data_IF_154194657965
#
_entry.id   IF_154194657965
#
_cell.length_a   1.000
_cell.length_b   1.000
_cell.length_c   1.000
_cell.angle_alpha   90.00
_cell.angle_beta   90.00
_cell.angle_gamma   90.00
#
_symmetry.space_group_name_H-M   'P 1'
#
loop_
_entity.id
_entity.type
_entity.pdbx_description
1 polymer ?
#
# COMPACT_ATOMS: atom_id res chain seq x y z
N UNK A 1 -17.74 25.65 -14.40
CA UNK A 1 -17.84 24.31 -13.38
C UNK A 1 -16.74 23.28 -13.26
N UNK A 2 -15.83 22.93 -12.41
CA UNK A 2 -15.07 22.31 -12.42
C UNK A 2 -15.70 20.62 -12.58
N UNK A 3 -15.24 19.62 -13.34
CA UNK A 3 -15.81 17.96 -12.93
C UNK A 3 -14.60 17.32 -12.74
N UNK A 4 -14.83 16.66 -12.32
CA UNK A 4 -14.37 15.46 -11.42
C UNK A 4 -14.63 13.66 -12.15
N UNK A 5 -14.36 12.66 -12.14
CA UNK A 5 -14.59 11.59 -12.14
C UNK A 5 -14.76 10.73 -11.01
N UNK A 6 -13.61 10.74 -10.36
CA UNK A 6 -13.75 10.42 -8.79
C UNK A 6 -13.82 11.36 -8.08
N UNK A 7 -14.11 11.37 -7.03
CA UNK A 7 -13.72 11.56 -5.24
C UNK A 7 -13.22 10.75 -4.58
N UNK A 8 -12.11 10.91 -4.18
CA UNK A 8 -11.39 10.35 -2.65
C UNK A 8 -11.60 10.86 -1.61
N UNK A 9 -11.76 10.17 -0.43
CA UNK A 9 -12.11 11.28 1.14
C UNK A 9 -10.92 10.61 1.94
N UNK A 10 -10.10 11.04 2.05
CA UNK A 10 -8.47 11.29 3.15
C UNK A 10 -7.52 11.18 2.35
N UNK A 11 -6.14 11.22 2.88
CA UNK A 11 -5.45 11.44 2.41
C UNK A 11 -3.97 10.23 2.98
N UNK A 12 -4.36 9.35 3.13
CA UNK A 12 -3.86 8.27 3.81
C UNK A 12 -3.15 7.20 2.63
N UNK A 13 -2.37 6.28 2.94
CA UNK A 13 -1.70 5.81 1.74
C UNK A 13 -2.63 4.70 0.74
N UNK A 14 -3.63 4.48 1.03
CA UNK A 14 -4.38 3.76 0.46
C UNK A 14 -5.46 4.93 -0.23
N UNK A 15 -5.45 5.98 -0.09
CA UNK A 15 -6.49 6.99 -0.82
C UNK A 15 -5.84 7.49 -2.23
N UNK A 16 -3.82 7.65 -1.56
CA UNK A 16 -3.14 7.90 -2.35
C UNK A 16 -2.87 6.93 -3.34
N UNK A 17 -2.54 6.06 -3.17
CA UNK A 17 -2.78 4.71 -3.75
C UNK A 17 -4.12 4.68 -5.37
N UNK A 18 -5.29 4.78 -4.66
CA UNK A 18 -6.43 5.12 -5.01
C UNK A 18 -6.33 6.16 -6.00
N UNK A 19 -5.50 7.01 -5.64
CA UNK A 19 -5.95 8.56 -6.86
C UNK A 19 -4.54 8.06 -8.27
N UNK A 20 -3.34 7.73 -7.52
CA UNK A 20 -2.93 7.44 -8.81
C UNK A 20 -3.46 6.39 -9.51
N UNK A 21 -3.68 5.17 -8.94
CA UNK A 21 -4.59 4.20 -10.24
C UNK A 21 -5.74 4.72 -10.63
N UNK A 22 -6.61 5.79 -10.33
CA UNK A 22 -7.44 6.64 -11.57
C UNK A 22 -6.82 7.51 -12.33
N UNK A 23 -5.31 8.26 -12.00
CA UNK A 23 -5.21 8.67 -12.90
C UNK A 23 -4.64 8.09 -14.03
N UNK A 24 -3.50 6.96 -13.27
CA UNK A 24 -3.24 5.83 -14.35
C UNK A 24 -4.47 5.21 -15.52
N UNK A 25 -5.13 5.40 -14.64
CA UNK A 25 -6.75 4.67 -15.56
C UNK A 25 -7.26 5.84 -16.49
N UNK A 26 -6.47 6.72 -16.88
CA UNK A 26 -6.83 7.86 -17.45
C UNK A 26 -7.68 9.17 -16.75
N UNK A 27 -8.80 8.93 -15.99
CA UNK A 27 -9.42 9.43 -14.92
C UNK A 27 -9.27 11.05 -14.30
N UNK A 28 -9.63 12.46 -13.94
CA UNK A 28 -9.27 12.98 -12.85
C UNK A 28 -9.88 12.92 -11.69
N UNK A 29 -9.51 12.75 -10.76
CA UNK A 29 -9.32 12.44 -9.29
C UNK A 29 -9.07 13.50 -8.55
N UNK A 30 -10.13 13.49 -7.96
CA UNK A 30 -10.08 14.69 -6.53
C UNK A 30 -9.86 13.97 -5.51
N UNK A 31 -8.84 14.50 -4.87
CA UNK A 31 -8.82 13.71 -3.40
C UNK A 31 -9.03 15.00 -2.10
N UNK A 32 -9.84 14.63 -1.49
CA UNK A 32 -10.47 15.57 -0.32
C UNK A 32 -9.80 14.88 0.83
N UNK A 33 -9.53 16.14 1.76
CA UNK A 33 -8.76 15.50 3.06
C UNK A 33 -9.09 16.66 4.19
N UNK A 34 -9.03 16.69 5.78
CA UNK A 34 -9.68 17.83 6.40
C UNK A 34 -7.89 18.46 6.65
N UNK A 35 -7.04 17.66 6.93
CA UNK A 35 -5.75 17.85 7.38
C UNK A 35 -4.64 18.25 6.55
N UNK A 36 -5.20 18.39 5.18
CA UNK A 36 -4.18 18.34 3.96
C UNK A 36 -3.58 16.92 4.10
N UNK A 37 -3.04 17.10 2.34
CA UNK A 37 -2.31 15.97 1.69
C UNK A 37 -0.92 15.37 2.84
N UNK A 38 -0.67 14.25 2.99
CA UNK A 38 0.25 13.76 4.05
C UNK A 38 0.15 13.79 5.19
N UNK A 39 -0.57 14.51 5.91
CA UNK A 39 -1.25 14.48 7.19
C UNK A 39 -2.29 13.69 8.16
N UNK A 40 -2.38 12.71 7.05
CA UNK A 40 -3.18 11.38 7.89
C UNK A 40 -2.23 10.55 8.96
N UNK A 41 -2.97 10.21 9.42
CA UNK A 41 -2.37 8.99 10.56
C UNK A 41 -1.33 7.99 9.99
N UNK A 42 -1.43 7.27 8.81
CA UNK A 42 -0.74 6.82 8.00
C UNK A 42 0.48 7.42 7.16
N UNK A 43 0.50 8.76 7.33
CA UNK A 43 1.78 9.75 6.74
C UNK A 43 3.03 9.22 7.75
N UNK A 44 2.36 9.07 9.24
CA UNK A 44 3.79 9.17 10.02
C UNK A 44 4.69 8.32 9.45
N UNK A 45 6.18 8.53 9.96
CA UNK A 45 7.51 7.83 9.76
C UNK A 45 7.69 6.68 9.80
N UNK A 46 7.23 5.78 8.52
CA UNK A 46 7.43 4.49 8.98
C UNK A 46 8.98 3.64 9.09
N UNK A 47 8.59 3.23 10.26
CA UNK A 47 9.60 2.77 11.03
C UNK A 47 10.25 0.86 10.35
N UNK A 48 9.62 0.71 9.05
CA UNK A 48 9.41 -0.43 9.08
C UNK A 48 7.79 -1.06 7.62
N UNK A 49 8.12 -1.64 7.03
CA UNK A 49 7.12 -2.33 6.08
C UNK A 49 7.46 -4.13 6.35
N UNK A 50 6.34 -4.79 6.61
CA UNK A 50 6.26 -5.79 6.37
C UNK A 50 5.35 -6.52 5.13
N UNK A 51 6.34 -7.15 4.24
CA UNK A 51 6.27 -7.60 3.46
C UNK A 51 7.31 -8.77 2.93
N UNK A 52 6.54 -9.67 2.02
CA UNK A 52 7.86 -10.82 1.31
C UNK A 52 8.67 -9.96 0.42
N UNK A 53 9.88 -10.37 0.51
CA UNK A 53 10.84 -9.74 -0.34
C UNK A 53 10.86 -10.99 -1.89
N UNK A 54 10.01 -11.95 -1.59
CA UNK A 54 10.56 -13.12 -2.95
C UNK A 54 8.81 -13.66 -2.77
N UNK A 55 8.42 -14.41 -3.73
CA UNK A 55 7.63 -15.21 -4.29
C UNK A 55 7.15 -16.62 -3.38
N UNK A 56 8.41 -16.83 -2.80
CA UNK A 56 8.57 -18.06 -1.95
C UNK A 56 8.16 -17.73 -0.66
N UNK A 57 8.48 -16.68 -0.28
CA UNK A 57 8.19 -16.02 1.23
C UNK A 57 6.76 -15.61 1.41
N UNK A 58 6.17 -15.75 0.42
CA UNK A 58 4.78 -15.00 0.41
C UNK A 58 3.94 -15.80 0.97
N UNK A 59 3.84 -16.89 0.78
CA UNK A 59 3.15 -18.08 1.89
C UNK A 59 3.79 -17.90 3.41
N UNK A 60 4.70 -17.70 4.10
CA UNK A 60 5.00 -17.47 5.07
C UNK A 60 4.44 -15.75 5.47
N UNK A 61 4.61 -14.62 5.09
CA UNK A 61 4.15 -13.56 5.06
C UNK A 61 2.36 -14.00 5.23
N UNK A 62 2.04 -14.49 4.49
CA UNK A 62 0.56 -14.98 4.72
C UNK A 62 0.15 -15.44 5.99
N UNK A 63 0.36 -16.67 6.42
CA UNK A 63 0.60 -17.48 7.43
C UNK A 63 0.93 -16.61 8.44
N UNK A 64 1.52 -15.73 8.71
CA UNK A 64 2.13 -15.14 9.96
C UNK A 64 0.87 -14.22 10.00
N UNK A 65 0.38 -13.22 8.75
CA UNK A 65 -0.28 -12.50 8.75
C UNK A 65 -1.96 -12.53 9.29
N UNK A 66 -1.98 -13.90 8.98
CA UNK A 66 -3.16 -14.76 9.57
C UNK A 66 -3.39 -15.01 10.73
N UNK A 67 -2.07 -15.58 11.43
CA UNK A 67 -1.57 -16.25 13.04
C UNK A 67 -1.92 -14.98 13.94
N UNK A 68 -1.20 -13.76 13.28
CA UNK A 68 -1.04 -12.24 14.12
C UNK A 68 -2.93 -12.09 14.34
N UNK A 69 -3.50 -11.88 13.42
CA UNK A 69 -4.69 -11.34 13.29
C UNK A 69 -5.83 -12.32 13.60
N UNK A 70 -5.54 -13.53 13.84
CA UNK A 70 -6.92 -14.91 14.40
C UNK A 70 -7.86 -14.83 13.87
N UNK A 71 -8.73 -15.09 14.67
CA UNK A 71 -10.11 -15.30 14.30
C UNK A 71 -10.75 -14.19 13.48
N UNK A 72 -10.37 -12.77 13.85
CA UNK A 72 -10.50 -11.89 12.65
C UNK A 72 -10.20 -11.73 11.32
N UNK A 73 -9.28 -12.39 11.03
CA UNK A 73 -8.49 -12.23 9.90
C UNK A 73 -9.30 -12.46 8.95
N UNK A 74 -9.68 -11.81 7.44
CA UNK A 74 -10.42 -12.07 6.80
C UNK A 74 -8.80 -13.54 6.13
N UNK A 75 -9.48 -14.48 5.75
CA UNK A 75 -7.87 -15.35 5.18
C UNK A 75 -7.98 -15.20 3.76
N UNK A 76 -8.93 -14.39 2.78
CA UNK A 76 -8.98 -14.37 1.32
C UNK A 76 -8.32 -13.01 1.05
N UNK A 77 -9.00 -11.73 1.75
CA UNK A 77 -8.05 -10.80 2.01
C UNK A 77 -6.28 -10.86 2.23
N UNK A 78 -6.18 -11.40 3.20
CA UNK A 78 -4.74 -11.66 3.79
C UNK A 78 -4.24 -12.28 2.70
N UNK A 79 -4.47 -13.30 1.53
CA UNK A 79 -3.75 -14.01 0.62
C UNK A 79 -3.41 -13.05 -0.23
N UNK A 80 -4.58 -12.79 -0.42
CA UNK A 80 -3.97 -11.08 -1.76
C UNK A 80 -2.78 -10.46 -1.41
N UNK A 81 -3.68 -9.97 -0.53
CA UNK A 81 -2.39 -8.71 -0.02
C UNK A 81 -1.43 -9.44 0.19
N UNK A 82 -0.47 -10.25 0.78
CA UNK A 82 0.27 -11.24 0.72
C UNK A 82 1.48 -11.38 -0.82
N UNK A 83 0.27 -12.06 -1.53
CA UNK A 83 0.69 -12.29 -2.70
C UNK A 83 1.15 -11.13 -3.38
N UNK A 84 0.82 -9.74 -3.71
CA UNK A 84 0.55 -8.29 -4.10
C UNK A 84 2.14 -7.98 -3.24
N UNK A 85 2.56 -8.44 -1.90
CA UNK A 85 3.49 -7.66 -1.67
C UNK A 85 4.75 -7.76 -2.79
N UNK A 86 5.08 -8.44 -3.01
CA UNK A 86 6.57 -8.51 -3.89
C UNK A 86 6.42 -7.27 -5.07
N UNK A 87 5.41 -7.40 -5.51
CA UNK A 87 5.12 -6.17 -7.00
C UNK A 87 5.02 -4.93 -6.58
N UNK A 88 4.31 -4.70 -5.61
CA UNK A 88 3.86 -3.76 -4.82
C UNK A 88 5.06 -2.94 -4.29
N UNK A 89 6.28 -3.66 -3.64
CA UNK A 89 7.15 -3.37 -3.41
C UNK A 89 8.29 -2.58 -4.43
N UNK A 90 8.11 -3.24 -5.60
CA UNK A 90 8.73 -3.21 -7.01
C UNK A 90 8.53 -1.52 -7.15
N UNK A 91 6.99 -1.57 -7.31
CA UNK A 91 6.45 -0.65 -7.32
C UNK A 91 6.83 0.84 -6.76
N UNK A 92 6.94 0.82 -5.51
CA UNK A 92 7.11 1.60 -4.60
C UNK A 92 8.48 1.93 -4.90
N UNK A 93 9.40 0.72 -4.86
CA UNK A 93 10.48 1.69 -4.96
C UNK A 93 11.21 2.24 -6.52
N UNK A 94 9.82 1.79 -7.87
CA UNK A 94 10.29 2.93 -8.67
C UNK A 94 9.60 4.42 -8.65
N UNK A 95 8.44 4.58 -7.53
CA UNK A 95 8.56 5.79 -6.86
C UNK A 95 9.30 6.39 -6.10
N UNK A 96 10.70 5.99 -5.84
CA UNK A 96 11.31 6.73 -4.88
C UNK A 96 11.50 5.98 -3.80
N UNK A 97 11.26 5.33 -3.11
CA UNK A 97 10.92 4.52 -2.04
C UNK A 97 12.32 4.12 -1.61
N UNK A 98 13.40 4.81 -0.93
CA UNK A 98 14.26 3.85 -0.45
C UNK A 98 14.82 3.08 0.39
N UNK A 99 14.60 1.45 0.16
CA UNK A 99 14.64 0.66 1.10
C UNK A 99 16.41 0.26 1.60
N UNK A 100 16.24 -0.01 3.03
CA UNK A 100 17.87 -0.66 3.53
C UNK A 100 18.44 -1.92 3.24
N UNK A 101 18.93 -2.05 2.02
CA UNK A 101 19.76 -3.50 1.84
C UNK A 101 20.30 -3.71 2.93
N UNK A 102 20.73 -4.91 3.18
CA UNK A 102 21.19 -6.08 4.39
C UNK A 102 22.09 -6.57 3.25
N UNK A 103 23.26 -6.87 3.47
CA UNK A 103 24.26 -7.97 2.63
C UNK A 103 23.70 -7.99 1.03
N UNK A 104 23.36 -7.24 0.60
CA UNK A 104 23.24 -7.46 -0.98
C UNK A 104 21.54 -7.93 -1.09
N UNK A 105 20.74 -8.04 -0.46
CA UNK A 105 19.31 -8.10 -0.12
C UNK A 105 18.54 -7.42 0.78
N UNK A 106 17.13 -7.31 0.23
CA UNK A 106 15.98 -6.49 0.92
C UNK A 106 16.67 -7.01 2.38
#
# INVERSE_FOLDING_TARGET
MESWDIVIIGSGPAALRAAVASADAGTTPLVIDSSGIGSASGAAPLSGLAASIDELDSTVHRDDTVTAGGDSTDKGAAARFCGEAVSTLAELERWGLVLRRRDGGL
#
